data_IF_818988185117
#
_entry.id   IF_818988185117
#
_cell.length_a   1.000
_cell.length_b   1.000
_cell.length_c   1.000
_cell.angle_alpha   90.00
_cell.angle_beta   90.00
_cell.angle_gamma   90.00
#
_symmetry.space_group_name_H-M   'P 1'
#
loop_
_entity.id
_entity.type
_entity.pdbx_description
1 polymer ?
#
# COMPACT_ATOMS: atom_id res chain seq x y z
N UNK A 1 4.41 15.70 26.58
CA UNK A 1 4.63 15.17 27.91
C UNK A 1 4.36 16.14 28.93
N UNK A 2 3.91 15.58 29.44
CA UNK A 2 3.28 16.54 30.85
C UNK A 2 3.75 15.72 32.41
N UNK A 3 3.34 16.68 33.65
CA UNK A 3 4.36 15.81 34.80
C UNK A 3 3.01 15.47 35.18
N UNK A 4 2.67 14.59 36.04
CA UNK A 4 1.73 13.71 36.38
C UNK A 4 0.65 14.61 38.00
N UNK A 5 1.76 15.57 38.56
CA UNK A 5 1.46 16.13 39.88
C UNK A 5 1.90 17.84 39.42
N UNK A 6 1.54 18.76 40.15
CA UNK A 6 2.36 19.90 39.75
C UNK A 6 3.32 20.10 40.94
N UNK A 7 4.75 19.61 41.22
CA UNK A 7 5.80 19.61 42.04
C UNK A 7 6.77 18.58 41.58
N UNK A 8 6.67 17.37 41.17
CA UNK A 8 7.46 16.27 41.01
C UNK A 8 8.53 16.55 40.16
N UNK A 9 8.72 17.69 39.53
CA UNK A 9 9.97 18.19 39.31
C UNK A 9 10.25 17.50 37.74
N UNK A 10 9.22 17.24 37.01
CA UNK A 10 9.24 16.01 35.89
C UNK A 10 10.20 17.09 35.14
N UNK A 11 11.36 16.56 34.43
CA UNK A 11 12.49 17.39 33.62
C UNK A 11 13.44 17.70 34.65
N UNK A 12 13.46 17.30 35.72
CA UNK A 12 15.00 17.70 36.33
C UNK A 12 15.96 16.98 35.60
N UNK A 13 16.03 15.86 35.26
CA UNK A 13 17.03 15.12 34.40
C UNK A 13 16.67 14.49 33.15
N UNK A 14 17.75 14.20 32.34
CA UNK A 14 16.90 14.28 30.87
C UNK A 14 18.51 13.44 30.04
N UNK A 15 18.63 12.46 30.12
CA UNK A 15 19.42 11.11 29.20
C UNK A 15 18.83 10.80 27.82
N UNK A 16 19.66 9.88 27.19
CA UNK A 16 19.29 9.23 26.23
C UNK A 16 19.16 7.88 26.88
N UNK A 17 18.30 7.00 26.89
CA UNK A 17 18.15 5.81 27.32
C UNK A 17 18.76 4.52 26.49
N UNK A 18 18.99 4.77 25.18
CA UNK A 18 19.23 3.95 24.32
C UNK A 18 18.07 3.59 23.70
N UNK A 19 18.24 2.56 22.34
CA UNK A 19 16.59 1.62 21.75
C UNK A 19 16.43 0.53 23.16
N UNK A 20 15.09 0.67 24.04
CA UNK A 20 14.83 0.32 24.78
C UNK A 20 13.63 -1.09 24.17
N UNK A 21 13.22 -0.80 23.03
CA UNK A 21 12.31 -1.15 22.72
C UNK A 21 12.80 -2.37 21.09
N UNK A 22 13.52 -2.12 20.68
CA UNK A 22 14.03 -2.45 19.15
C UNK A 22 13.92 -1.85 17.76
N UNK A 23 13.38 -0.68 17.91
CA UNK A 23 12.91 -0.38 16.37
C UNK A 23 14.06 0.85 15.88
N UNK A 24 15.28 1.17 16.56
CA UNK A 24 16.80 1.20 16.30
C UNK A 24 16.73 2.66 16.45
N UNK A 25 15.53 3.57 17.04
CA UNK A 25 15.38 4.62 17.52
C UNK A 25 16.12 5.07 18.99
N UNK A 26 16.88 6.29 19.29
CA UNK A 26 17.49 6.11 20.63
C UNK A 26 15.84 6.66 21.55
N UNK A 27 15.93 6.09 22.52
CA UNK A 27 14.36 6.56 23.77
C UNK A 27 15.24 7.81 24.32
N UNK A 28 13.94 8.55 25.42
CA UNK A 28 14.18 8.76 26.36
C UNK A 28 13.96 9.18 27.60
N UNK A 29 14.60 8.77 28.67
CA UNK A 29 14.51 8.56 29.88
C UNK A 29 14.67 10.04 30.61
N UNK A 30 13.53 10.45 31.02
CA UNK A 30 13.46 11.82 31.77
C UNK A 30 13.28 11.47 33.44
N UNK A 31 13.62 12.04 34.94
CA UNK A 31 13.88 11.92 36.31
C UNK A 31 12.54 13.03 36.18
N UNK A 32 12.18 12.68 37.53
CA UNK A 32 11.25 13.55 38.40
C UNK A 32 11.39 13.13 39.89
N UNK A 33 12.43 13.40 40.59
CA UNK A 33 12.73 13.19 41.82
C UNK A 33 12.12 13.23 43.32
N UNK A 34 10.97 14.19 42.64
CA UNK A 34 10.24 15.15 43.55
C UNK A 34 9.00 14.38 43.28
N UNK A 35 8.51 13.27 42.19
CA UNK A 35 7.06 12.71 42.58
C UNK A 35 6.82 11.98 43.93
N UNK A 36 5.95 12.13 44.06
CA UNK A 36 5.18 11.87 45.46
C UNK A 36 3.61 10.86 44.80
N UNK A 37 3.63 9.76 45.64
CA UNK A 37 2.90 8.96 45.18
C UNK A 37 2.32 8.31 46.81
N UNK A 38 1.00 8.47 47.22
CA UNK A 38 -0.04 7.75 48.10
C UNK A 38 0.37 8.24 48.96
N UNK A 39 0.71 9.51 49.72
CA UNK A 39 1.52 9.89 51.01
C UNK A 39 2.85 9.67 51.44
N UNK A 40 3.63 9.34 50.36
CA UNK A 40 5.27 9.10 50.45
C UNK A 40 5.85 10.58 50.05
N UNK A 41 6.78 11.07 50.19
CA UNK A 41 7.40 12.29 49.98
C UNK A 41 8.53 12.16 49.22
N UNK A 42 8.76 12.41 48.03
CA UNK A 42 10.23 12.43 47.02
C UNK A 42 10.56 10.90 47.08
N UNK A 43 9.44 10.07 46.40
CA UNK A 43 10.15 8.76 45.95
C UNK A 43 10.83 9.08 44.58
N UNK A 44 10.57 9.78 44.15
CA UNK A 44 11.34 9.79 42.85
C UNK A 44 10.44 9.23 41.83
N UNK A 45 10.39 9.56 40.24
CA UNK A 45 10.23 8.73 39.61
C UNK A 45 11.00 8.97 38.40
N UNK A 46 10.86 7.59 37.26
CA UNK A 46 11.96 7.63 35.76
C UNK A 46 10.75 7.44 35.03
N UNK A 47 10.50 8.43 34.11
CA UNK A 47 9.98 8.10 33.05
C UNK A 47 10.74 7.71 30.91
N UNK A 48 10.09 6.76 30.87
CA UNK A 48 10.72 6.26 29.34
C UNK A 48 9.69 6.33 28.31
N UNK A 49 10.21 7.06 27.41
CA UNK A 49 9.27 7.95 26.26
C UNK A 49 10.12 6.98 25.29
N UNK A 50 9.15 5.88 25.03
CA UNK A 50 9.31 5.34 23.22
C UNK A 50 9.67 6.52 22.28
N UNK A 51 10.73 6.32 21.61
CA UNK A 51 10.70 7.24 20.13
C UNK A 51 10.45 6.15 19.68
N UNK A 52 10.45 7.18 18.41
CA UNK A 52 9.77 5.99 16.82
C UNK A 52 10.62 7.24 15.60
N UNK A 53 10.61 6.27 14.42
CA UNK A 53 11.06 7.08 13.44
C UNK A 53 9.77 8.30 12.98
N UNK A 54 10.79 9.37 12.58
CA UNK A 54 9.65 10.87 12.15
C UNK A 54 8.81 10.30 11.22
N UNK A 55 7.16 10.02 11.07
CA UNK A 55 6.93 9.40 9.98
C UNK A 55 7.20 9.97 8.63
N UNK A 56 8.12 8.62 8.06
CA UNK A 56 8.37 9.17 6.76
C UNK A 56 7.73 8.41 5.89
N UNK A 57 6.52 8.11 6.11
CA UNK A 57 5.47 7.05 5.18
C UNK A 57 5.31 7.93 4.33
N UNK A 58 4.66 7.12 3.43
CA UNK A 58 4.29 7.91 1.96
C UNK A 58 3.34 7.07 1.91
N UNK A 59 1.64 8.41 1.45
CA UNK A 59 0.48 8.43 1.48
C UNK A 59 0.22 8.10 0.21
N UNK A 60 -0.40 6.71 -0.46
CA UNK A 60 -1.08 6.60 -1.53
C UNK A 60 -2.32 6.77 -1.61
N UNK A 61 -2.86 7.47 -2.04
CA UNK A 61 -4.52 7.37 -2.17
C UNK A 61 -4.93 7.11 -3.26
N UNK A 62 -5.22 5.93 -3.25
CA UNK A 62 -5.68 4.96 -4.70
C UNK A 62 -7.26 4.71 -4.79
N UNK A 63 -7.67 5.29 -5.61
CA UNK A 63 -9.25 5.48 -5.95
C UNK A 63 -9.12 4.22 -7.04
N UNK A 64 -10.05 3.09 -6.39
CA UNK A 64 -10.09 1.84 -7.26
C UNK A 64 -11.46 1.02 -6.99
N UNK A 65 -11.69 0.39 -8.10
CA UNK A 65 -12.67 -0.96 -8.30
C UNK A 65 -12.23 -2.19 -8.46
N UNK A 66 -12.82 -3.07 -7.10
CA UNK A 66 -12.73 -4.52 -7.47
C UNK A 66 -14.20 -5.20 -8.55
N UNK A 67 -13.65 -6.04 -9.41
CA UNK A 67 -14.62 -6.72 -9.95
C UNK A 67 -15.20 -7.83 -9.02
N UNK A 68 -16.18 -8.88 -9.17
CA UNK A 68 -16.23 -10.11 -9.10
C UNK A 68 -16.44 -11.04 -7.65
N UNK A 69 -16.82 -9.90 -6.61
CA UNK A 69 -17.48 -10.18 -5.37
C UNK A 69 -19.28 -9.79 -5.24
N UNK A 70 -20.02 -10.08 -5.31
CA UNK A 70 -21.07 -9.34 -5.18
C UNK A 70 -22.44 -10.31 -4.15
N UNK A 71 -23.14 -9.71 -3.58
CA UNK A 71 -23.80 -10.32 -2.77
C UNK A 71 -25.07 -10.28 -3.15
N UNK A 72 -26.08 -11.02 -3.87
CA UNK A 72 -26.93 -11.00 -4.69
C UNK A 72 -28.74 -10.75 -3.85
N UNK A 73 -28.41 -10.95 -2.71
CA UNK A 73 -29.46 -10.44 -1.47
C UNK A 73 -29.82 -9.67 -1.22
N UNK A 74 -28.20 -8.63 -0.77
CA UNK A 74 -28.02 -7.20 -0.44
C UNK A 74 -28.01 -6.61 -1.27
N UNK A 75 -27.65 -6.72 -2.75
CA UNK A 75 -27.54 -6.14 -3.93
C UNK A 75 -25.97 -4.52 -3.94
N UNK A 76 -25.36 -5.49 -3.26
CA UNK A 76 -24.10 -4.62 -2.96
C UNK A 76 -22.65 -5.30 -3.18
N UNK A 77 -21.42 -4.66 -3.65
CA UNK A 77 -20.34 -5.54 -3.88
C UNK A 77 -19.60 -6.32 -2.40
N UNK A 78 -18.83 -6.78 -2.15
CA UNK A 78 -18.60 -7.23 -1.25
C UNK A 78 -17.10 -6.86 -0.84
N UNK A 79 -16.69 -5.63 -0.12
CA UNK A 79 -15.30 -5.31 0.10
C UNK A 79 -14.62 -6.32 0.34
N UNK A 80 -13.15 -6.29 -0.28
CA UNK A 80 -11.90 -7.15 -0.31
C UNK A 80 -10.70 -6.50 -0.32
N UNK A 81 -9.65 -7.40 -0.01
CA UNK A 81 -8.12 -6.77 0.46
C UNK A 81 -7.75 -6.57 -0.90
N UNK A 82 -6.81 -6.04 -1.54
CA UNK A 82 -6.18 -5.29 -2.38
C UNK A 82 -4.65 -5.34 -1.64
N UNK A 83 -3.55 -5.79 -2.55
CA UNK A 83 -1.85 -5.42 -2.52
C UNK A 83 -1.38 -4.58 -3.19
N UNK A 84 -0.82 -3.62 -2.73
CA UNK A 84 -0.37 -2.21 -4.03
C UNK A 84 1.31 -2.51 -3.65
N UNK A 85 2.05 -2.52 -4.46
CA UNK A 85 3.46 -2.76 -4.84
C UNK A 85 3.98 -1.38 -5.46
N UNK A 86 5.17 -0.39 -4.76
CA UNK A 86 5.42 0.43 -5.73
C UNK A 86 7.24 -0.10 -6.12
N UNK A 87 6.82 -0.06 -7.59
CA UNK A 87 7.83 -0.33 -8.47
C UNK A 87 8.99 0.89 -9.02
N UNK A 88 10.31 0.70 -9.24
CA UNK A 88 11.25 1.55 -9.43
C UNK A 88 10.93 1.63 -11.18
N UNK A 89 10.57 2.99 -11.53
CA UNK A 89 10.75 3.79 -12.97
C UNK A 89 11.55 2.93 -14.01
N UNK A 90 12.42 2.97 -13.76
CA UNK A 90 13.39 2.29 -14.17
C UNK A 90 13.85 0.75 -14.41
N UNK A 91 14.12 0.13 -15.36
CA UNK A 91 14.75 -1.34 -15.47
C UNK A 91 15.52 -1.79 -14.22
N UNK A 92 15.64 -2.73 -13.55
CA UNK A 92 14.69 -3.62 -13.59
C UNK A 92 13.30 -3.37 -13.13
N UNK A 93 12.83 -2.53 -12.91
CA UNK A 93 11.49 -2.05 -12.13
C UNK A 93 10.94 -3.17 -10.75
N UNK A 94 12.13 -3.26 -10.12
CA UNK A 94 11.89 -4.00 -8.85
C UNK A 94 10.94 -3.27 -7.58
N UNK A 95 10.47 -4.21 -7.13
CA UNK A 95 9.43 -3.96 -5.86
C UNK A 95 10.68 -3.31 -5.01
N UNK A 96 9.83 -2.17 -4.28
CA UNK A 96 10.15 -1.05 -3.08
C UNK A 96 9.41 -1.22 -2.11
N UNK A 97 8.48 -1.19 -2.45
CA UNK A 97 7.71 -1.53 -1.18
C UNK A 97 6.11 -2.13 -1.32
N UNK A 98 5.72 -2.79 -0.57
CA UNK A 98 4.16 -3.07 -0.44
C UNK A 98 3.46 -2.39 0.79
N UNK A 99 1.87 -2.02 0.63
CA UNK A 99 1.28 -2.16 1.18
C UNK A 99 -0.31 -2.98 0.64
N UNK A 100 -0.96 -3.03 2.24
CA UNK A 100 -2.82 -3.70 1.52
C UNK A 100 -3.53 -2.62 2.48
N UNK A 101 -4.85 -2.99 2.05
CA UNK A 101 -5.92 -2.32 2.12
C UNK A 101 -7.64 -2.74 1.84
N UNK A 102 -8.46 -2.44 2.32
CA UNK A 102 -9.62 -3.16 1.60
C UNK A 102 -10.45 -2.01 0.93
N UNK A 103 -10.68 -2.40 -0.52
CA UNK A 103 -11.13 -1.68 -1.13
C UNK A 103 -12.94 -1.78 -1.09
N UNK A 104 -14.07 -0.93 -0.77
CA UNK A 104 -15.29 -1.09 0.24
C UNK A 104 -16.17 -1.59 -0.96
N UNK A 105 -15.92 -1.30 -2.19
CA UNK A 105 -16.83 -1.42 -3.10
C UNK A 105 -16.41 -0.43 -4.76
N UNK A 106 -16.96 -0.75 -5.84
CA UNK A 106 -16.92 0.39 -6.90
C UNK A 106 -16.58 1.79 -6.57
N UNK A 107 -15.45 1.90 -7.12
CA UNK A 107 -14.95 3.25 -6.93
C UNK A 107 -14.52 3.98 -5.74
N UNK A 108 -14.08 3.25 -4.99
CA UNK A 108 -13.90 3.64 -3.68
C UNK A 108 -12.45 3.89 -3.36
N UNK A 109 -12.25 4.99 -2.51
CA UNK A 109 -10.58 5.23 -2.62
C UNK A 109 -9.98 4.95 -1.26
N UNK A 110 -8.32 4.68 -1.18
CA UNK A 110 -8.30 3.72 0.05
C UNK A 110 -7.20 4.38 -0.05
N UNK A 111 -6.35 4.78 1.55
CA UNK A 111 -5.00 4.78 1.77
C UNK A 111 -3.93 3.81 1.78
N UNK A 112 -3.22 3.62 0.92
CA UNK A 112 -1.51 2.73 1.05
C UNK A 112 -0.37 3.46 1.64
N UNK A 113 0.04 2.91 2.80
CA UNK A 113 0.89 3.39 3.62
C UNK A 113 2.33 2.58 3.04
N UNK A 114 3.81 3.32 2.46
CA UNK A 114 4.97 3.18 1.93
C UNK A 114 5.86 3.42 2.74
N UNK A 115 6.94 2.92 3.72
CA UNK A 115 7.39 3.26 4.53
C UNK A 115 9.39 3.50 3.59
N UNK A 116 9.44 2.55 2.47
CA UNK A 116 10.44 2.87 2.18
C UNK A 116 10.25 3.44 0.31
N UNK A 117 9.22 4.48 0.25
CA UNK A 117 9.16 5.06 -0.60
C UNK A 117 9.67 6.31 -0.43
N UNK A 118 10.09 7.29 -1.88
CA UNK A 118 10.70 8.55 -1.16
C UNK A 118 9.64 9.55 -2.44
N UNK A 119 10.00 11.15 -1.68
CA UNK A 119 9.35 11.89 -2.73
C UNK A 119 10.40 12.24 -3.70
N UNK A 120 9.45 12.80 -4.73
CA UNK A 120 10.23 13.06 -5.61
C UNK A 120 11.24 12.01 -7.09
N UNK A 121 10.92 10.80 -6.20
CA UNK A 121 11.11 9.59 -6.98
C UNK A 121 9.69 8.64 -8.00
N UNK A 122 9.71 8.89 -8.91
CA UNK A 122 8.53 8.04 -9.78
C UNK A 122 8.85 6.87 -9.31
N UNK A 123 7.51 5.76 -9.39
CA UNK A 123 6.98 4.62 -8.75
C UNK A 123 5.97 4.20 -9.82
N UNK A 124 6.35 2.98 -10.43
CA UNK A 124 5.24 2.14 -11.22
C UNK A 124 4.44 1.94 -9.97
N UNK A 125 2.90 2.03 -10.56
CA UNK A 125 2.34 1.45 -8.82
C UNK A 125 1.42 0.07 -9.52
N UNK A 126 1.81 -1.08 -9.23
CA UNK A 126 1.35 -2.30 -9.16
C UNK A 126 0.49 -2.57 -7.96
N UNK A 127 -0.91 -2.92 -8.46
CA UNK A 127 -2.42 -3.16 -8.12
C UNK A 127 -2.19 -5.14 -8.32
N UNK A 128 -2.65 -5.93 -6.92
CA UNK A 128 -3.05 -7.32 -7.37
C UNK A 128 -3.95 -7.48 -6.27
N UNK A 129 -5.40 -8.55 -7.13
CA UNK A 129 -6.39 -8.54 -6.51
C UNK A 129 -6.46 -10.39 -6.48
N UNK A 130 -6.99 -10.99 -5.32
CA UNK A 130 -7.05 -12.09 -5.77
C UNK A 130 -5.62 -12.99 -6.50
N UNK A 131 -6.18 -13.78 -7.41
CA UNK A 131 -5.99 -14.49 -8.61
C UNK A 131 -5.69 -14.09 -9.32
N UNK A 132 -5.96 -12.27 -9.73
CA UNK A 132 -6.15 -11.60 -11.07
C UNK A 132 -4.39 -11.26 -11.31
N UNK A 133 -4.65 -10.56 -12.86
CA UNK A 133 -3.03 -10.43 -13.35
C UNK A 133 -3.27 -8.85 -12.82
N UNK A 134 -1.85 -8.75 -12.40
CA UNK A 134 -1.12 -7.23 -11.65
C UNK A 134 -1.98 -6.19 -12.92
N UNK A 135 -2.50 -5.51 -12.52
CA UNK A 135 -2.69 -4.05 -13.26
C UNK A 135 -1.90 -2.66 -12.43
N UNK A 136 -0.96 -2.75 -13.76
CA UNK A 136 0.16 -2.13 -13.48
C UNK A 136 -0.56 -0.17 -13.74
N UNK A 137 0.35 0.72 -13.11
CA UNK A 137 0.33 2.46 -13.79
C UNK A 137 0.53 2.23 -15.08
N UNK A 138 0.10 3.05 -15.84
CA UNK A 138 0.37 3.54 -16.94
C UNK A 138 1.96 4.64 -17.40
N UNK A 139 1.62 5.29 -16.00
CA UNK A 139 2.65 6.74 -15.75
C UNK A 139 3.03 5.92 -14.37
N UNK A 140 4.69 6.13 -14.41
CA UNK A 140 4.84 6.05 -13.42
C UNK A 140 4.74 7.74 -12.03
N UNK A 141 4.16 7.38 -10.76
CA UNK A 141 3.55 8.45 -9.95
C UNK A 141 4.95 8.87 -8.79
N UNK A 142 4.87 10.55 -8.94
CA UNK A 142 5.79 10.44 -7.76
C UNK A 142 5.24 10.98 -6.48
N UNK A 143 5.84 10.69 -5.22
CA UNK A 143 5.10 11.51 -3.86
C UNK A 143 5.49 12.55 -3.52
N UNK A 144 4.96 13.63 -3.50
CA UNK A 144 4.94 15.14 -3.10
C UNK A 144 4.51 15.29 -1.94
N UNK A 145 5.16 16.25 -0.90
CA UNK A 145 4.88 16.35 0.98
C UNK A 145 4.65 15.31 1.54
N UNK A 146 4.89 13.59 0.83
CA UNK A 146 4.58 12.72 1.36
C UNK A 146 3.28 11.84 1.17
N UNK A 147 2.50 12.78 -0.08
CA UNK A 147 1.08 12.62 -0.83
C UNK A 147 1.46 11.93 -1.89
N UNK A 148 0.56 10.84 -2.67
CA UNK A 148 0.42 10.74 -4.14
C UNK A 148 -1.16 10.46 -4.10
N UNK A 149 -1.95 10.55 -5.42
CA UNK A 149 -2.38 9.76 -5.49
C UNK A 149 -2.22 9.11 -7.45
N UNK A 150 -3.40 8.36 -7.46
CA UNK A 150 -4.08 7.39 -8.59
C UNK A 150 -5.35 6.93 -8.98
N UNK A 151 -5.91 7.31 -10.26
CA UNK A 151 -7.16 7.12 -9.97
C UNK A 151 -7.74 6.12 -11.39
N UNK A 152 -7.09 4.14 -10.89
CA UNK A 152 -7.08 3.69 -11.74
C UNK A 152 -8.99 3.43 -11.95
N UNK A 153 -9.49 3.87 -11.25
CA UNK A 153 -10.79 3.63 -11.48
C UNK A 153 -11.66 4.76 -12.52
N UNK A 154 -10.47 5.83 -13.05
CA UNK A 154 -11.37 6.82 -13.67
C UNK A 154 -11.71 6.84 -15.19
N UNK A 155 -10.67 6.05 -15.18
CA UNK A 155 -9.82 5.91 -16.88
C UNK A 155 -9.10 4.97 -17.51
N UNK A 156 -9.30 3.92 -17.89
CA UNK A 156 -8.40 2.65 -18.65
C UNK A 156 -6.89 3.45 -18.87
N UNK A 157 -6.60 4.10 -19.48
CA UNK A 157 -5.05 4.97 -19.65
C UNK A 157 -4.53 5.27 -18.10
N UNK A 158 -5.53 5.12 -17.10
CA UNK A 158 -3.90 4.82 -15.62
C UNK A 158 -3.97 3.65 -15.62
N UNK A 159 -3.80 2.47 -16.01
CA UNK A 159 -3.42 0.99 -16.04
C UNK A 159 -2.82 1.21 -17.62
N UNK A 160 -2.02 0.24 -17.59
CA UNK A 160 -0.89 0.24 -18.47
C UNK A 160 -1.26 -1.68 -19.07
N UNK A 161 -1.44 -1.00 -20.14
CA UNK A 161 -2.88 -1.92 -21.41
C UNK A 161 -3.89 -2.01 -21.19
N UNK A 162 -4.73 -3.44 -21.73
CA UNK A 162 -5.79 -3.72 -21.35
C UNK A 162 -6.35 -3.97 -20.20
N UNK A 163 -5.47 -4.05 -19.13
CA UNK A 163 -5.30 -5.15 -17.68
C UNK A 163 -6.86 -4.52 -16.69
N UNK A 164 -7.74 -3.42 -17.30
CA UNK A 164 -8.62 -3.34 -16.36
C UNK A 164 -10.04 -3.38 -17.22
N UNK A 165 -10.75 -3.57 -16.88
CA UNK A 165 -12.37 -3.57 -17.58
C UNK A 165 -13.37 -2.62 -17.06
N UNK A 166 -14.26 -1.65 -17.79
CA UNK A 166 -14.94 -0.81 -17.19
C UNK A 166 -16.03 -1.86 -17.09
N UNK A 167 -17.14 -1.62 -15.72
CA UNK A 167 -17.85 -2.21 -15.11
C UNK A 167 -18.98 -1.09 -14.82
N UNK A 168 -19.45 0.22 -14.57
CA UNK A 168 -20.16 0.91 -14.77
C UNK A 168 -19.52 2.67 -15.60
N UNK A 169 -20.86 2.99 -16.31
CA UNK A 169 -20.57 3.91 -17.00
C UNK A 169 -21.35 5.12 -17.11
N UNK A 170 -22.29 5.20 -15.79
CA UNK A 170 -23.26 6.07 -15.64
C UNK A 170 -23.57 5.81 -14.06
N UNK A 171 -23.20 7.07 -13.24
CA UNK A 171 -23.04 8.57 -13.44
C UNK A 171 -21.58 8.78 -13.71
N UNK A 172 -20.49 7.71 -13.74
CA UNK A 172 -19.52 7.90 -13.39
C UNK A 172 -18.66 6.83 -14.39
N UNK A 173 -17.91 6.77 -14.96
CA UNK A 173 -16.89 5.42 -16.10
C UNK A 173 -16.16 5.10 -14.74
N UNK A 174 -16.38 3.67 -13.73
CA UNK A 174 -15.55 3.23 -13.02
C UNK A 174 -14.89 2.03 -13.75
N UNK A 175 -14.11 1.84 -13.69
CA UNK A 175 -12.82 0.41 -14.41
C UNK A 175 -12.28 0.04 -13.12
N UNK A 176 -12.48 -1.40 -13.13
CA UNK A 176 -11.98 -2.39 -12.09
C UNK A 176 -11.18 -3.35 -12.32
N UNK A 177 -10.24 -3.28 -11.36
CA UNK A 177 -9.34 -4.50 -11.83
C UNK A 177 -9.89 -6.27 -11.62
N UNK A 178 -9.55 -6.95 -12.64
CA UNK A 178 -9.86 -8.38 -12.89
C UNK A 178 -9.56 -8.93 -11.00
N UNK A 179 -10.53 -10.10 -10.97
CA UNK A 179 -11.03 -9.69 -9.40
C UNK A 179 -10.86 -11.67 -9.42
N UNK A 180 -10.70 -12.90 -10.08
CA UNK A 180 -10.53 -14.00 -9.33
C UNK A 180 -11.48 -14.89 -10.36
N UNK A 181 -12.19 -14.31 -10.95
CA UNK A 181 -13.01 -15.33 -12.27
C UNK A 181 -12.50 -14.68 -13.53
N UNK A 182 -11.48 -15.25 -13.82
CA UNK A 182 -10.30 -14.81 -14.67
C UNK A 182 -11.58 -15.21 -16.40
N UNK A 183 -12.48 -15.58 -15.95
CA UNK A 183 -13.30 -16.01 -17.56
C UNK A 183 -14.56 -16.19 -17.37
N UNK A 184 -15.13 -15.99 -15.82
CA UNK A 184 -16.35 -15.80 -15.30
C UNK A 184 -17.31 -17.00 -15.40
N UNK A 185 -16.95 -17.96 -15.16
CA UNK A 185 -18.39 -18.82 -15.33
C UNK A 185 -19.38 -19.37 -13.97
N UNK A 186 -19.57 -18.37 -13.05
CA UNK A 186 -19.71 -18.38 -11.91
C UNK A 186 -19.66 -19.24 -10.89
N UNK A 187 -18.73 -19.91 -11.07
CA UNK A 187 -17.80 -20.47 -10.38
C UNK A 187 -16.81 -19.75 -10.46
N UNK A 188 -14.99 -20.22 -10.69
CA UNK A 188 -14.03 -19.31 -11.04
C UNK A 188 -13.34 -20.35 -11.66
N UNK A 189 -13.38 -20.91 -13.04
CA UNK A 189 -12.84 -21.97 -14.02
C UNK A 189 -12.58 -22.19 -14.92
N UNK A 190 -12.12 -23.00 -15.93
CA UNK A 190 -11.08 -23.23 -16.85
C UNK A 190 -11.02 -22.14 -18.12
N UNK A 191 -11.56 -21.52 -18.34
CA UNK A 191 -11.44 -20.16 -19.71
C UNK A 191 -10.91 -19.50 -18.87
N UNK A 192 -10.37 -19.28 -17.54
CA UNK A 192 -10.70 -17.74 -16.78
C UNK A 192 -8.98 -17.95 -17.24
N UNK A 193 -8.03 -18.62 -17.24
CA UNK A 193 -6.80 -18.68 -17.07
C UNK A 193 -6.66 -18.82 -18.71
N UNK A 194 -7.25 -18.43 -19.56
CA UNK A 194 -7.01 -18.45 -21.43
C UNK A 194 -7.51 -16.67 -21.55
N UNK A 195 -8.22 -16.43 -21.21
CA UNK A 195 -8.08 -14.62 -21.04
C UNK A 195 -7.27 -13.75 -20.23
N UNK A 196 -6.45 -14.29 -19.40
CA UNK A 196 -5.10 -14.18 -18.43
C UNK A 196 -4.09 -13.99 -20.11
N UNK A 197 -4.04 -15.08 -21.01
CA UNK A 197 -3.22 -15.53 -21.42
C UNK A 197 -3.30 -15.57 -23.23
N UNK A 198 -2.12 -14.68 -24.30
CA UNK A 198 -2.08 -15.13 -25.38
C UNK A 198 -2.67 -13.91 -26.53
N UNK A 199 -1.47 -13.50 -27.13
CA UNK A 199 -1.19 -13.44 -28.43
C UNK A 199 -1.65 -14.26 -29.14
N UNK A 200 -2.46 -13.81 -29.94
CA UNK A 200 -3.36 -15.29 -30.87
C UNK A 200 -2.70 -14.60 -32.16
N UNK A 201 -1.98 -14.02 -32.74
CA UNK A 201 -1.59 -13.44 -33.68
C UNK A 201 0.12 -13.53 -33.46
N UNK A 202 1.01 -13.23 -33.05
CA UNK A 202 2.52 -13.26 -32.32
C UNK A 202 3.03 -14.02 -31.43
N UNK A 203 2.06 -15.36 -30.65
CA UNK A 203 2.75 -16.04 -30.38
C UNK A 203 3.86 -15.60 -28.69
N UNK A 204 3.84 -14.99 -28.08
CA UNK A 204 3.95 -14.62 -26.95
C UNK A 204 2.95 -14.25 -26.02
N UNK A 205 2.32 -14.88 -25.21
CA UNK A 205 2.14 -14.31 -23.41
C UNK A 205 1.55 -14.22 -22.32
N UNK A 206 1.47 -15.03 -21.02
CA UNK A 206 0.55 -14.75 -20.03
C UNK A 206 0.38 -15.87 -18.97
N UNK A 207 1.58 -16.68 -18.70
CA UNK A 207 1.90 -16.62 -17.26
C UNK A 207 3.51 -16.52 -16.73
N UNK A 208 3.84 -15.36 -16.09
CA UNK A 208 5.25 -15.69 -15.57
C UNK A 208 5.47 -14.94 -14.09
N UNK A 209 4.88 -15.66 -12.83
CA UNK A 209 5.50 -15.16 -11.93
C UNK A 209 6.99 -16.25 -11.79
N UNK A 210 7.66 -14.97 -11.30
CA UNK A 210 9.42 -15.21 -10.59
C UNK A 210 10.64 -14.80 -11.53
N UNK A 211 10.80 -13.81 -11.73
CA UNK A 211 11.98 -13.22 -12.09
C UNK A 211 12.62 -13.34 -13.65
N UNK A 212 12.81 -12.48 -13.74
CA UNK A 212 13.90 -12.97 -15.50
C UNK A 212 13.39 -12.56 -16.60
N UNK A 213 12.52 -13.19 -17.53
CA UNK A 213 11.67 -12.88 -19.17
C UNK A 213 12.35 -11.56 -19.88
N UNK A 214 11.24 -10.49 -19.11
CA UNK A 214 11.10 -9.73 -20.27
C UNK A 214 12.34 -8.40 -20.35
N UNK A 215 13.37 -8.57 -19.35
CA UNK A 215 14.83 -8.45 -19.88
C UNK A 215 15.32 -8.60 -21.23
N UNK A 216 15.36 -10.56 -21.10
CA UNK A 216 16.34 -11.03 -21.43
C UNK A 216 15.39 -11.03 -23.27
N UNK A 217 13.96 -10.37 -23.45
CA UNK A 217 14.07 -10.02 -25.04
C UNK A 217 13.85 -9.04 -25.00
N UNK A 218 14.16 -7.96 -25.13
CA UNK A 218 14.30 -6.60 -25.39
C UNK A 218 15.68 -6.15 -25.53
N UNK A 219 16.80 -7.08 -24.80
CA UNK A 219 18.26 -7.13 -24.63
C UNK A 219 19.02 -7.85 -25.59
N UNK A 220 18.16 -8.38 -26.13
CA UNK A 220 18.66 -9.50 -27.53
C UNK A 220 17.89 -8.63 -28.98
N UNK A 221 17.60 -7.66 -28.96
CA UNK A 221 17.02 -7.48 -30.15
C UNK A 221 17.29 -5.84 -30.20
N UNK A 222 17.73 -4.68 -29.50
CA UNK A 222 18.79 -3.55 -29.41
C UNK A 222 19.26 -3.51 -28.03
#
# INVERSE_FOLDING_TARGET
MTAEHSGDEFGYSVSSAGDLNGDGYDDVIIGAPRFENSGLTSQGKAYIYLSSPPDNRKNLFLFGAIQGLYDPVLDTEIPDTIKVYLRNSTSPFARVDSSKNILLGPGTGQYFLFRNAQNGIPYYIEVTHRNALSTWSATPVSFVNSDASIAFSVDANYAYGNNQIQVDNSPYNVFAFYSGDVNQDGTIDASDLSDTDNDAFAGLSGYVDRMLREIILWMQRM
#
